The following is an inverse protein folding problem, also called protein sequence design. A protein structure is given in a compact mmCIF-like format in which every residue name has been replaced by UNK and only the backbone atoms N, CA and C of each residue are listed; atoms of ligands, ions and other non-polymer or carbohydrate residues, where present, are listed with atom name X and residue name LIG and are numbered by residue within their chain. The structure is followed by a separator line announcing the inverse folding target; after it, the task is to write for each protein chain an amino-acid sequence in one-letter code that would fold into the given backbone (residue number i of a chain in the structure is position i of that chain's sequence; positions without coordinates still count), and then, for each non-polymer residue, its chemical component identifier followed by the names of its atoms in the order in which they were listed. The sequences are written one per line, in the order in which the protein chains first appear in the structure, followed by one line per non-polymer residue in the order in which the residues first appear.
data_IF_320238436172
#
_entry.id   IF_320238436172
#
_cell.length_a   1.000
_cell.length_b   1.000
_cell.length_c   1.000
_cell.angle_alpha   90.00
_cell.angle_beta   90.00
_cell.angle_gamma   90.00
#
_symmetry.space_group_name_H-M   'P 1'
#
loop_
_entity.id
_entity.type
_entity.pdbx_description
1 polymer ?
#
# COMPACT_ATOMS: atom_id res chain seq x y z
N UNK A 1 -57.94 -74.19 16.04
CA UNK A 1 -58.27 -73.55 16.93
C UNK A 1 -57.35 -72.07 17.41
N UNK A 2 -58.34 -70.97 17.81
CA UNK A 2 -58.02 -70.00 17.78
C UNK A 2 -57.18 -69.37 18.74
N UNK A 3 -56.51 -68.21 18.28
CA UNK A 3 -56.35 -67.09 18.69
C UNK A 3 -55.44 -66.28 18.06
N UNK A 4 -56.60 -65.07 17.87
CA UNK A 4 -55.89 -64.24 17.46
C UNK A 4 -55.02 -63.26 18.67
N UNK A 5 -54.52 -62.11 18.65
CA UNK A 5 -53.70 -61.00 19.63
C UNK A 5 -52.89 -60.42 19.42
N UNK A 6 -53.21 -59.06 18.83
CA UNK A 6 -52.55 -57.70 18.69
C UNK A 6 -53.61 -57.17 19.74
N UNK A 7 -53.00 -55.92 21.09
CA UNK A 7 -52.13 -54.91 20.57
C UNK A 7 -51.22 -54.76 21.59
N UNK A 8 -50.30 -53.60 21.05
CA UNK A 8 -50.58 -52.07 21.62
C UNK A 8 -49.24 -51.30 20.96
N UNK A 9 -49.74 -50.36 20.87
CA UNK A 9 -48.40 -49.03 20.80
C UNK A 9 -47.98 -48.08 22.00
N UNK A 10 -46.83 -48.40 22.08
CA UNK A 10 -46.23 -47.50 22.93
C UNK A 10 -45.52 -46.45 22.61
N UNK A 11 -46.11 -45.34 22.47
CA UNK A 11 -45.48 -44.02 22.21
C UNK A 11 -45.32 -43.36 23.41
N UNK A 12 -44.08 -43.51 23.37
CA UNK A 12 -43.76 -41.56 24.38
C UNK A 12 -41.91 -42.01 24.38
N UNK A 13 -41.08 -41.12 23.59
CA UNK A 13 -40.34 -40.34 24.05
C UNK A 13 -39.46 -39.11 23.21
N UNK A 14 -39.50 -38.09 23.09
CA UNK A 14 -38.80 -37.50 22.38
C UNK A 14 -37.20 -37.65 22.74
N UNK A 15 -36.20 -37.21 22.05
CA UNK A 15 -35.12 -36.25 22.20
C UNK A 15 -34.29 -36.38 20.95
N UNK A 16 -34.74 -35.07 20.34
CA UNK A 16 -33.98 -34.89 19.44
C UNK A 16 -32.34 -34.49 19.79
N UNK A 17 -31.54 -35.11 18.92
CA UNK A 17 -30.67 -35.06 18.70
C UNK A 17 -29.66 -34.60 18.35
N UNK A 18 -30.29 -32.82 17.55
CA UNK A 18 -29.43 -32.37 17.09
C UNK A 18 -27.76 -31.76 17.40
N UNK A 19 -27.13 -33.47 16.81
CA UNK A 19 -25.64 -33.06 16.92
C UNK A 19 -25.11 -31.63 15.99
N UNK A 20 -25.30 -30.93 16.76
CA UNK A 20 -24.48 -29.45 16.59
C UNK A 20 -22.95 -29.77 16.31
N UNK A 21 -22.42 -29.58 15.08
CA UNK A 21 -20.84 -29.98 14.73
C UNK A 21 -20.49 -28.63 14.64
N UNK A 22 -19.88 -28.31 15.93
CA UNK A 22 -18.85 -27.09 16.78
C UNK A 22 -17.96 -27.03 15.08
N UNK A 23 -18.14 -26.62 14.08
CA UNK A 23 -16.75 -26.30 13.64
C UNK A 23 -16.11 -24.85 13.76
N UNK A 24 -15.33 -25.04 15.25
CA UNK A 24 -14.54 -23.56 15.41
C UNK A 24 -13.93 -23.53 13.75
N UNK A 25 -14.28 -22.63 13.60
CA UNK A 25 -13.45 -21.74 12.29
C UNK A 25 -12.71 -21.15 13.22
N UNK A 26 -11.47 -22.07 13.01
CA UNK A 26 -9.93 -20.83 12.89
C UNK A 26 -10.36 -20.01 12.04
N UNK A 27 -10.78 -18.64 12.38
CA UNK A 27 -10.13 -17.27 12.22
C UNK A 27 -8.65 -17.23 12.10
N UNK A 28 -8.36 -17.60 10.85
CA UNK A 28 -6.42 -17.36 10.82
C UNK A 28 -6.76 -15.56 10.68
N UNK A 29 -6.47 -14.50 11.76
CA UNK A 29 -6.18 -13.59 11.20
C UNK A 29 -5.30 -13.28 10.11
N UNK A 30 -5.89 -13.01 9.52
CA UNK A 30 -4.49 -12.55 8.43
C UNK A 30 -4.15 -11.51 8.48
N UNK A 31 -3.01 -11.44 9.07
CA UNK A 31 -2.05 -10.18 9.48
C UNK A 31 -2.14 -9.52 7.92
N UNK A 32 -2.23 -7.99 7.80
CA UNK A 32 -2.56 -7.52 6.63
C UNK A 32 -0.47 -7.48 6.39
N UNK A 33 -0.48 -7.71 4.85
CA UNK A 33 1.32 -8.20 4.30
C UNK A 33 1.51 -6.73 4.82
N UNK A 34 2.96 -6.24 4.82
CA UNK A 34 3.49 -4.85 4.86
C UNK A 34 3.32 -4.42 3.36
N UNK A 35 3.35 -2.90 2.82
CA UNK A 35 2.42 -2.96 1.64
C UNK A 35 3.82 -3.12 0.97
N UNK A 36 5.40 -2.95 1.54
CA UNK A 36 6.59 -2.98 0.51
C UNK A 36 6.84 -4.74 0.02
N UNK A 37 6.08 -5.24 0.79
CA UNK A 37 6.27 -6.56 0.17
C UNK A 37 5.13 -7.32 -1.16
N UNK A 38 3.64 -6.63 -1.15
CA UNK A 38 2.93 -6.96 -1.89
C UNK A 38 3.77 -7.12 -3.15
N UNK A 39 3.95 -7.95 -4.18
CA UNK A 39 4.86 -7.75 -5.73
C UNK A 39 4.17 -6.74 -6.39
N UNK A 40 2.88 -6.75 -6.80
CA UNK A 40 2.41 -4.90 -7.67
C UNK A 40 2.89 -4.03 -7.32
N UNK A 41 2.61 -3.50 -5.60
CA UNK A 41 3.82 -2.67 -4.64
C UNK A 41 4.87 -2.40 -5.63
N UNK A 42 5.70 -3.70 -5.52
CA UNK A 42 7.15 -3.46 -6.12
C UNK A 42 7.78 -3.80 -7.20
N UNK A 43 6.28 -3.76 -8.14
CA UNK A 43 6.64 -3.49 -9.50
C UNK A 43 6.21 -2.18 -9.56
N UNK A 44 5.28 -1.57 -9.20
CA UNK A 44 4.95 -0.41 -9.27
C UNK A 44 5.45 0.90 -8.43
N UNK A 45 6.81 -0.13 -7.83
CA UNK A 45 8.10 1.27 -7.44
C UNK A 45 9.07 1.38 -8.22
N UNK A 46 8.83 1.00 -9.29
CA UNK A 46 10.13 1.09 -11.02
C UNK A 46 8.82 2.50 -11.16
N UNK A 47 9.37 3.42 -10.95
CA UNK A 47 8.81 4.58 -11.30
C UNK A 47 8.57 4.84 -13.16
N UNK A 48 9.27 4.02 -14.35
CA UNK A 48 9.07 3.88 -15.35
C UNK A 48 7.59 3.07 -15.56
N UNK A 49 7.29 1.99 -14.66
CA UNK A 49 5.95 1.35 -14.79
C UNK A 49 5.10 1.52 -13.95
N UNK A 50 4.98 2.78 -13.07
CA UNK A 50 4.76 3.59 -12.22
C UNK A 50 2.99 4.04 -12.37
N UNK A 51 3.61 4.92 -13.57
CA UNK A 51 1.89 5.85 -14.20
C UNK A 51 1.06 4.94 -15.07
N UNK A 52 1.97 3.43 -15.34
CA UNK A 52 0.76 2.86 -16.52
C UNK A 52 0.05 1.65 -15.62
N UNK A 53 0.42 1.80 -14.21
CA UNK A 53 -0.05 1.02 -13.01
C UNK A 53 -1.19 2.02 -12.35
N UNK A 54 -1.08 3.18 -12.78
CA UNK A 54 -2.12 4.07 -12.21
C UNK A 54 -1.43 4.88 -11.06
N UNK A 55 0.16 4.77 -10.60
CA UNK A 55 0.71 5.73 -9.71
C UNK A 55 1.16 7.12 -10.10
N UNK A 56 1.55 7.68 -9.51
CA UNK A 56 1.77 9.43 -9.58
C UNK A 56 3.35 9.71 -8.99
N UNK A 57 4.25 8.48 -8.46
CA UNK A 57 5.21 8.87 -8.41
C UNK A 57 6.75 9.79 -9.22
N UNK A 58 5.71 9.71 -10.44
CA UNK A 58 6.84 10.65 -11.39
C UNK A 58 6.87 12.07 -11.36
N UNK A 59 5.37 12.78 -10.46
CA UNK A 59 5.69 13.86 -10.21
C UNK A 59 6.46 14.57 -9.15
N UNK A 60 6.79 13.28 -8.39
CA UNK A 60 7.94 13.87 -7.61
C UNK A 60 9.61 13.39 -7.53
N UNK A 61 10.07 13.01 -9.07
CA UNK A 61 10.91 12.81 -9.55
C UNK A 61 11.32 13.96 -10.54
N UNK A 62 11.90 14.78 -10.44
CA UNK A 62 13.17 16.02 -10.94
C UNK A 62 13.43 15.45 -12.87
N UNK A 63 12.31 15.79 -13.38
CA UNK A 63 13.20 15.94 -14.86
C UNK A 63 12.31 14.75 -15.41
N UNK A 64 11.62 13.59 -14.56
CA UNK A 64 10.52 12.54 -15.26
C UNK A 64 9.13 12.98 -15.60
N UNK A 65 8.53 12.52 -16.46
CA UNK A 65 7.28 13.66 -17.08
C UNK A 65 6.42 12.75 -16.24
N UNK A 66 5.42 13.84 -15.59
CA UNK A 66 4.24 13.39 -14.67
C UNK A 66 3.00 12.82 -15.49
N UNK A 67 2.14 12.02 -14.68
CA UNK A 67 1.16 11.08 -15.73
C UNK A 67 0.42 12.03 -15.88
N UNK A 68 -0.68 12.03 -17.11
CA UNK A 68 -1.70 12.86 -18.19
C UNK A 68 -2.38 13.51 -16.87
N UNK A 69 -2.64 14.49 -17.37
CA UNK A 69 -3.39 15.44 -16.98
C UNK A 69 -3.18 16.14 -15.46
N UNK A 70 -2.10 16.25 -14.99
CA UNK A 70 -1.16 16.17 -13.92
C UNK A 70 0.32 17.69 -14.04
N UNK A 71 1.11 17.31 -13.05
CA UNK A 71 1.94 18.33 -12.59
C UNK A 71 3.59 18.41 -11.72
N UNK A 72 4.78 18.22 -12.12
CA UNK A 72 5.30 18.57 -11.15
C UNK A 72 4.92 19.95 -10.12
N UNK A 73 4.75 20.79 -10.78
CA UNK A 73 4.13 22.31 -10.09
C UNK A 73 3.99 22.16 -8.87
N UNK A 74 4.33 22.71 -7.80
CA UNK A 74 3.89 23.03 -6.28
C UNK A 74 4.27 21.54 -6.28
N UNK A 75 4.93 20.65 -5.95
CA UNK A 75 5.37 19.49 -5.64
C UNK A 75 6.61 19.33 -4.61
N UNK A 76 7.18 18.72 -4.19
CA UNK A 76 8.56 18.51 -3.94
C UNK A 76 9.30 17.36 -4.84
N UNK A 77 10.17 17.27 -5.24
CA UNK A 77 11.12 16.38 -5.94
C UNK A 77 12.29 15.89 -5.79
N UNK A 78 12.26 14.62 -5.99
CA UNK A 78 14.23 14.29 -5.78
C UNK A 78 14.46 14.50 -6.99
N UNK A 79 15.92 15.05 -6.52
CA UNK A 79 16.94 15.52 -7.40
C UNK A 79 17.43 14.71 -8.67
N UNK A 80 17.06 13.57 -8.45
CA UNK A 80 16.99 12.55 -9.13
C UNK A 80 16.14 11.32 -9.43
N UNK A 81 16.23 11.00 -10.15
CA UNK A 81 15.69 9.38 -10.49
C UNK A 81 16.51 8.16 -9.43
N UNK A 82 18.04 8.53 -9.25
CA UNK A 82 18.63 7.47 -8.10
C UNK A 82 18.45 7.80 -6.56
N UNK A 83 17.98 9.37 -6.46
CA UNK A 83 17.32 9.71 -4.82
C UNK A 83 16.32 8.70 -4.52
N UNK A 84 15.64 8.48 -5.50
CA UNK A 84 13.61 7.89 -5.43
C UNK A 84 14.48 6.90 -5.44
N UNK A 85 15.28 6.02 -6.07
CA UNK A 85 15.35 4.37 -6.01
C UNK A 85 16.07 3.84 -4.62
N UNK A 86 16.86 4.95 -4.23
CA UNK A 86 17.63 4.69 -2.91
C UNK A 86 16.59 4.49 -1.76
N UNK A 87 15.73 5.76 -1.82
CA UNK A 87 14.86 5.65 -0.71
C UNK A 87 13.69 4.45 -0.70
N UNK A 88 13.41 4.46 -1.84
CA UNK A 88 12.42 3.48 -2.35
C UNK A 88 13.13 1.58 -1.26
N UNK A 89 14.48 1.74 -2.01
CA UNK A 89 15.39 0.15 -1.37
C UNK A 89 15.53 0.74 -0.30
N UNK A 90 15.34 1.49 0.15
CA UNK A 90 16.08 1.99 1.59
C UNK A 90 14.68 1.37 2.71
N UNK A 91 13.95 1.76 2.29
CA UNK A 91 12.35 1.39 2.89
C UNK A 91 12.07 -0.21 3.30
N UNK A 92 13.20 -0.95 2.13
CA UNK A 92 12.79 -2.06 2.11
C UNK A 92 13.66 -3.08 3.64
N UNK A 93 14.56 -2.18 3.92
CA UNK A 93 15.11 -2.64 5.49
C UNK A 93 14.53 -2.29 6.70
N UNK A 94 13.38 -1.15 6.39
CA UNK A 94 12.58 -0.59 8.24
C UNK A 94 12.03 -1.71 8.85
N UNK A 95 11.96 -1.54 9.85
CA UNK A 95 11.53 -1.92 11.38
C UNK A 95 10.06 -2.82 10.91
N UNK A 96 9.12 -1.11 10.63
CA UNK A 96 7.85 -1.23 11.08
C UNK A 96 7.56 -0.11 9.94
N UNK A 97 7.35 -1.44 8.60
CA UNK A 97 6.44 -0.80 7.34
C UNK A 97 5.14 -1.22 7.44
N UNK A 98 4.60 -0.33 6.79
CA UNK A 98 2.76 0.57 7.17
C UNK A 98 2.20 -1.05 6.58
N UNK A 99 1.28 -1.72 7.04
CA UNK A 99 0.34 -3.26 6.37
C UNK A 99 -0.56 -2.32 5.19
N UNK A 100 -0.59 -3.41 4.25
CA UNK A 100 -1.68 -2.42 3.21
C UNK A 100 -2.99 -3.06 3.79
N UNK A 101 -4.00 -2.09 3.94
CA UNK A 101 -5.29 -2.55 4.69
C UNK A 101 -6.60 -1.15 4.18
N UNK A 102 -7.92 -1.51 3.82
CA UNK A 102 -8.80 -0.37 3.69
C UNK A 102 -8.09 -0.21 2.07
N UNK A 103 -8.33 1.36 1.75
CA UNK A 103 -8.45 1.83 0.32
C UNK A 103 -6.90 2.76 -0.06
N UNK A 104 -6.64 2.98 0.85
CA UNK A 104 -5.08 3.97 1.07
C UNK A 104 -4.43 3.66 2.32
N UNK A 105 -2.84 3.97 2.24
CA UNK A 105 -2.07 3.69 3.56
C UNK A 105 -1.14 4.93 2.80
N UNK A 106 -0.72 5.71 4.22
CA UNK A 106 0.74 5.96 4.17
C UNK A 106 1.70 6.05 5.28
N UNK A 107 3.28 6.56 5.14
CA UNK A 107 4.14 6.01 6.16
C UNK A 107 4.87 6.99 5.82
N UNK A 108 5.05 8.09 6.74
CA UNK A 108 6.67 9.31 6.75
C UNK A 108 7.27 8.52 7.67
N UNK A 109 8.39 8.46 7.14
CA UNK A 109 10.09 8.04 7.40
C UNK A 109 11.10 8.75 7.65
N UNK A 110 11.77 9.24 8.91
CA UNK A 110 12.38 9.96 8.86
C UNK A 110 14.16 9.49 7.88
N UNK A 111 15.09 10.43 7.46
CA UNK A 111 16.54 9.65 6.65
C UNK A 111 17.05 8.93 7.87
N UNK A 112 17.28 9.00 9.00
CA UNK A 112 17.86 8.21 10.39
C UNK A 112 17.27 7.01 10.23
N UNK A 113 16.22 6.83 10.15
CA UNK A 113 15.57 5.22 9.90
C UNK A 113 15.31 4.93 9.10
N UNK A 114 15.84 5.35 7.83
CA UNK A 114 16.54 4.58 6.29
C UNK A 114 17.72 4.03 6.42
N UNK A 115 18.27 4.94 7.69
CA UNK A 115 19.59 4.71 7.37
C UNK A 115 20.47 5.63 5.90
N UNK A 116 19.83 6.48 6.00
CA UNK A 116 20.29 7.69 4.36
C UNK A 116 20.76 8.65 4.88
N UNK A 117 21.84 9.21 4.47
CA UNK A 117 22.64 10.53 5.00
C UNK A 117 21.47 11.77 4.24
N UNK A 118 21.96 12.86 4.11
CA UNK A 118 21.37 14.18 4.09
C UNK A 118 20.72 13.89 1.95
N UNK A 119 20.04 14.17 1.65
CA UNK A 119 18.93 14.57 0.77
C UNK A 119 19.08 15.73 0.02
N UNK A 120 19.59 16.06 -1.23
CA UNK A 120 19.03 17.39 -1.55
C UNK A 120 18.13 16.83 -2.60
N UNK A 121 16.55 17.78 -1.86
CA UNK A 121 15.48 18.19 -3.16
C UNK A 121 14.88 19.14 -3.39
N UNK A 122 14.28 19.42 -4.57
CA UNK A 122 13.26 20.07 -4.94
C UNK A 122 11.72 20.98 -4.34
N UNK A 123 11.76 22.10 -4.34
CA UNK A 123 10.40 22.47 -4.35
C UNK A 123 10.03 22.97 -5.70
N UNK A 124 9.44 22.64 -6.43
CA UNK A 124 9.13 23.00 -7.95
C UNK A 124 7.84 24.55 -7.70
N UNK A 125 8.02 25.50 -8.20
CA UNK A 125 7.66 26.84 -8.35
C UNK A 125 7.41 26.87 -9.97
N UNK A 126 7.43 26.39 -11.06
CA UNK A 126 6.94 26.66 -12.07
C UNK A 126 6.98 25.40 -13.07
N UNK A 127 6.35 24.95 -14.05
CA UNK A 127 6.36 23.97 -14.60
C UNK A 127 5.96 24.26 -16.30
N UNK A 128 6.71 23.21 -17.18
CA UNK A 128 6.39 23.87 -18.52
C UNK A 128 5.01 23.42 -19.29
N UNK A 129 4.88 23.33 -20.07
CA UNK A 129 3.13 23.14 -20.83
C UNK A 129 3.02 21.49 -20.72
N UNK A 130 4.15 20.38 -20.22
CA UNK A 130 4.18 19.40 -19.68
C UNK A 130 4.31 18.96 -18.42
N UNK A 131 3.85 19.53 -17.71
CA UNK A 131 3.98 19.87 -16.42
C UNK A 131 5.28 19.10 -15.68
N UNK A 132 6.31 18.98 -16.44
CA UNK A 132 7.60 18.76 -15.96
C UNK A 132 8.16 20.40 -15.32
N UNK A 133 9.36 20.08 -14.14
CA UNK A 133 9.37 21.23 -13.57
C UNK A 133 10.77 21.97 -14.26
N UNK A 134 10.29 23.41 -14.05
CA UNK A 134 11.58 24.48 -15.24
C UNK A 134 12.02 25.06 -14.01
N UNK A 135 11.61 25.67 -13.04
CA UNK A 135 12.07 26.50 -11.76
C UNK A 135 11.33 26.11 -10.87
N UNK A 136 12.99 25.75 -9.42
CA UNK A 136 12.63 24.83 -8.19
C UNK A 136 13.18 26.21 -7.24
N UNK A 137 13.14 25.75 -6.02
CA UNK A 137 14.18 26.10 -4.90
C UNK A 137 14.57 24.86 -4.21
N UNK A 138 16.04 25.14 -4.02
CA UNK A 138 16.74 23.88 -3.65
C UNK A 138 16.17 24.14 -1.82
N UNK A 139 16.48 22.47 -1.31
CA UNK A 139 16.35 21.96 0.28
C UNK A 139 16.37 20.88 0.18
N UNK A 140 16.77 20.67 1.32
CA UNK A 140 17.09 19.08 2.51
C UNK A 140 16.06 18.55 2.97
N UNK A 141 16.03 17.64 2.67
CA UNK A 141 14.84 16.54 3.08
C UNK A 141 14.90 15.93 4.28
N UNK A 142 14.34 15.63 5.04
CA UNK A 142 14.56 15.40 6.48
C UNK A 142 13.63 13.81 6.58
N UNK A 143 12.56 14.09 5.63
CA UNK A 143 11.93 12.28 5.88
C UNK A 143 11.14 12.11 4.22
N UNK A 144 10.76 10.96 4.54
CA UNK A 144 10.64 10.35 2.65
C UNK A 144 9.13 9.91 3.51
N UNK A 145 8.02 10.38 2.66
CA UNK A 145 6.51 9.90 2.35
C UNK A 145 6.41 9.21 1.13
N UNK A 146 5.74 7.77 1.75
CA UNK A 146 5.80 7.04 0.73
C UNK A 146 3.53 6.11 1.02
N UNK A 147 3.76 6.43 0.13
CA UNK A 147 1.51 6.54 -0.40
C UNK A 147 1.45 5.32 -1.55
N UNK A 148 0.25 4.55 -0.53
CA UNK A 148 -0.01 3.08 -1.31
C UNK A 148 -1.31 3.42 -1.00
N UNK A 149 -1.81 3.09 -2.40
CA UNK A 149 -3.41 3.13 -2.46
C UNK A 149 -3.71 1.38 -3.33
N UNK A 150 -5.02 1.45 -2.98
CA UNK A 150 -5.73 -0.11 -3.71
C UNK A 150 -6.55 0.51 -4.73
N UNK A 151 -5.76 0.13 -6.20
CA UNK A 151 -6.03 0.60 -7.57
C UNK A 151 -6.26 -1.27 -8.08
N UNK A 152 -7.66 -0.49 -8.92
CA UNK A 152 -8.02 -1.88 -9.83
C UNK A 152 -8.27 -3.62 -9.60
N UNK A 153 -8.05 -3.63 -7.61
CA UNK A 153 -7.56 -4.84 -6.83
C UNK A 153 -6.87 -4.98 -6.34
N UNK A 154 -5.47 -4.34 -6.93
CA UNK A 154 -4.28 -4.19 -6.62
C UNK A 154 -3.42 -3.04 -5.91
N UNK A 155 -2.97 -3.24 -4.75
CA UNK A 155 -2.31 -2.27 -4.07
C UNK A 155 -1.04 -1.83 -4.85
N UNK A 156 -0.60 -0.76 -5.12
CA UNK A 156 0.57 0.25 -5.61
C UNK A 156 1.52 0.92 -4.59
N UNK A 157 2.45 1.08 -5.21
CA UNK A 157 3.12 2.46 -4.63
C UNK A 157 2.18 3.80 -5.33
N UNK A 158 1.49 4.48 -4.80
CA UNK A 158 0.84 5.43 -5.38
C UNK A 158 1.42 6.78 -5.65
N UNK A 159 2.71 6.96 -4.79
CA UNK A 159 3.75 8.19 -4.41
C UNK A 159 4.73 7.29 -3.46
N UNK A 160 6.10 8.78 -3.70
CA UNK A 160 6.66 8.51 -2.80
C UNK A 160 7.62 10.20 -3.22
N UNK A 161 7.76 10.44 -2.21
CA UNK A 161 7.98 11.70 -2.24
C UNK A 161 9.34 12.57 -0.69
N UNK A 162 9.84 13.44 -1.39
CA UNK A 162 10.79 13.93 0.15
C UNK A 162 10.07 14.79 0.48
N UNK A 163 10.18 14.89 2.23
CA UNK A 163 9.18 16.19 3.02
C UNK A 163 10.57 16.79 3.19
N UNK A 164 10.18 18.05 2.87
CA UNK A 164 11.24 19.43 3.91
C UNK A 164 10.95 19.80 5.52
N UNK A 165 12.04 19.98 5.71
CA UNK A 165 11.69 20.40 7.70
C UNK A 165 10.55 21.63 7.47
N UNK A 166 9.75 21.55 8.61
CA UNK A 166 9.01 22.66 8.76
C UNK A 166 10.07 23.42 9.56
#
# INVERSE_FOLDING_TARGET
MNRFSLPRPDARQCVAGLGFSALLLLASSANAAACRDITSVQQSADATRNTSMGGHVTQHIYGMTPPSGSSQKDKTLFKSRGNYDAAWRQYGYIDNPVACSGNSKFQVVSLEKLHMGKIDAYSCKQADGQGVCTRWDTYMAKEISYGFVLKDGKWILNTLYPVPLD
#
